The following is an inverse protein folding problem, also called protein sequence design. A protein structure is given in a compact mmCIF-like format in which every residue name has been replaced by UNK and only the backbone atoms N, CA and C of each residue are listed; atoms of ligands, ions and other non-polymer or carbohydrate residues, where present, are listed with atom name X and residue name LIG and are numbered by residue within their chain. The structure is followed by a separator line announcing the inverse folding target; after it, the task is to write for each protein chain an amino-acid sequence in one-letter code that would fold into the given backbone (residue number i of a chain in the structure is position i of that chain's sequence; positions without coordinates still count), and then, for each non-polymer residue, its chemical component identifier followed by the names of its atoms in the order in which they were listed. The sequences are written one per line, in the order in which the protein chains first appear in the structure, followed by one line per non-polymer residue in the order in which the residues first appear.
data_IF_900323454102
#
_entry.id   IF_900323454102
#
_cell.length_a   1.000
_cell.length_b   1.000
_cell.length_c   1.000
_cell.angle_alpha   90.00
_cell.angle_beta   90.00
_cell.angle_gamma   90.00
#
_symmetry.space_group_name_H-M   'P 1'
#
loop_
_entity.id
_entity.type
_entity.pdbx_description
1 polymer ?
#
# COMPACT_ATOMS: atom_id res chain seq x y z
N UNK A 1 9.88 -21.25 -17.80
CA UNK A 1 9.50 -21.98 -19.17
C UNK A 1 9.23 -23.34 -19.03
N UNK A 2 7.60 -23.25 -19.50
CA UNK A 2 7.52 -24.75 -19.46
C UNK A 2 5.62 -24.37 -20.08
N UNK A 3 5.54 -23.85 -21.18
CA UNK A 3 3.73 -24.92 -21.85
C UNK A 3 3.79 -25.39 -21.50
N UNK A 4 2.08 -26.15 -21.35
CA UNK A 4 1.95 -27.26 -22.06
C UNK A 4 0.22 -27.08 -22.20
N UNK A 5 0.08 -26.84 -23.81
CA UNK A 5 -1.39 -26.65 -24.10
C UNK A 5 -1.57 -28.54 -24.23
N UNK A 6 -3.20 -28.21 -24.18
CA UNK A 6 -3.81 -29.85 -24.56
C UNK A 6 -5.40 -28.87 -25.26
N UNK A 7 -5.42 -29.34 -26.86
CA UNK A 7 -6.26 -29.32 -27.30
C UNK A 7 -7.56 -30.49 -26.47
N UNK A 8 -9.00 -30.25 -26.41
CA UNK A 8 -9.88 -31.28 -26.46
C UNK A 8 -11.19 -30.96 -27.65
N UNK A 9 -10.82 -31.90 -28.64
CA UNK A 9 -11.49 -31.65 -30.13
C UNK A 9 -12.81 -32.93 -29.53
N UNK A 10 -14.41 -31.75 -30.23
CA UNK A 10 -15.14 -32.49 -30.62
C UNK A 10 -16.06 -32.19 -31.93
N UNK A 11 -16.07 -32.96 -32.77
CA UNK A 11 -16.31 -32.67 -33.99
C UNK A 11 -17.57 -33.73 -34.16
N UNK A 12 -18.53 -33.33 -34.76
CA UNK A 12 -20.19 -34.05 -34.49
C UNK A 12 -20.65 -34.15 -36.09
N UNK A 13 -21.27 -34.53 -37.08
CA UNK A 13 -21.50 -34.65 -38.00
C UNK A 13 -22.79 -34.46 -38.83
N UNK A 14 -22.14 -34.21 -39.92
CA UNK A 14 -23.52 -33.64 -41.28
C UNK A 14 -24.91 -34.15 -40.82
N UNK A 15 -26.07 -33.47 -41.92
CA UNK A 15 -26.84 -34.03 -42.77
C UNK A 15 -27.02 -33.21 -43.71
N UNK A 16 -26.33 -33.60 -45.25
CA UNK A 16 -26.98 -32.99 -46.58
C UNK A 16 -28.59 -33.52 -46.66
N UNK A 17 -29.26 -32.29 -47.36
CA UNK A 17 -30.49 -31.99 -47.84
C UNK A 17 -30.23 -31.00 -48.91
N UNK A 18 -30.41 -31.15 -50.20
CA UNK A 18 -30.58 -30.56 -51.32
C UNK A 18 -31.63 -29.96 -51.83
N UNK A 19 -31.70 -28.60 -51.60
CA UNK A 19 -32.72 -28.61 -52.87
C UNK A 19 -33.03 -27.01 -53.31
N UNK A 20 -33.04 -26.54 -54.57
CA UNK A 20 -33.75 -25.76 -55.54
C UNK A 20 -33.30 -23.89 -55.41
N UNK A 21 -32.43 -23.36 -56.01
CA UNK A 21 -32.39 -21.85 -56.32
C UNK A 21 -33.75 -21.69 -56.78
N UNK A 22 -34.70 -20.46 -56.19
CA UNK A 22 -35.52 -19.56 -57.11
C UNK A 22 -35.44 -17.75 -56.19
N UNK A 23 -34.81 -17.30 -57.37
CA UNK A 23 -34.97 -15.71 -56.50
C UNK A 23 -36.34 -14.96 -56.29
N UNK A 24 -35.94 -13.64 -55.41
CA UNK A 24 -37.34 -12.94 -55.11
C UNK A 24 -38.14 -13.05 -54.10
N UNK A 25 -38.36 -11.98 -53.67
CA UNK A 25 -38.11 -10.47 -53.61
C UNK A 25 -37.28 -9.66 -52.04
N UNK A 26 -36.65 -8.99 -52.28
CA UNK A 26 -35.98 -8.68 -51.15
C UNK A 26 -36.87 -7.49 -50.25
N UNK A 27 -36.96 -7.85 -48.79
CA UNK A 27 -37.63 -7.00 -47.74
C UNK A 27 -36.49 -5.79 -47.97
N UNK A 28 -37.25 -4.56 -47.45
CA UNK A 28 -36.26 -3.72 -47.13
C UNK A 28 -36.21 -3.91 -45.47
N UNK A 29 -35.34 -4.18 -44.99
CA UNK A 29 -34.89 -4.44 -43.74
C UNK A 29 -34.51 -3.12 -43.24
N UNK A 30 -35.11 -2.49 -42.58
CA UNK A 30 -34.75 -1.28 -41.26
C UNK A 30 -33.79 -1.49 -40.98
N UNK A 31 -33.15 0.16 -41.04
CA UNK A 31 -31.48 0.53 -40.85
C UNK A 31 -31.34 -0.19 -39.30
N UNK A 32 -30.56 -0.52 -38.67
CA UNK A 32 -29.80 -1.00 -37.69
C UNK A 32 -29.88 0.54 -36.99
N UNK A 33 -30.35 0.42 -35.87
CA UNK A 33 -30.86 1.84 -34.74
C UNK A 33 -29.00 1.57 -34.02
N UNK A 34 -28.33 2.47 -33.96
CA UNK A 34 -26.94 2.09 -33.66
C UNK A 34 -27.31 2.45 -32.35
N UNK A 35 -27.31 1.36 -31.52
CA UNK A 35 -27.29 1.76 -30.06
C UNK A 35 -25.63 2.38 -29.75
N UNK A 36 -25.77 3.39 -29.67
CA UNK A 36 -24.30 4.42 -29.13
C UNK A 36 -24.13 3.53 -27.74
N UNK A 37 -23.46 2.77 -27.49
CA UNK A 37 -22.89 2.12 -26.26
C UNK A 37 -22.54 3.36 -25.27
N UNK A 38 -23.45 4.14 -24.50
CA UNK A 38 -22.71 5.13 -23.44
C UNK A 38 -21.58 4.73 -22.22
N UNK A 39 -20.56 5.35 -23.17
CA UNK A 39 -19.30 4.93 -22.08
C UNK A 39 -19.28 5.34 -20.78
N UNK A 40 -19.65 4.68 -19.42
CA UNK A 40 -19.97 4.76 -18.25
C UNK A 40 -19.05 6.15 -18.10
N UNK A 41 -19.32 7.35 -17.32
CA UNK A 41 -19.05 8.55 -16.90
C UNK A 41 -18.12 8.26 -15.82
N UNK A 42 -16.85 8.84 -15.87
CA UNK A 42 -15.71 8.55 -15.03
C UNK A 42 -15.91 8.81 -13.78
N UNK A 43 -15.98 7.85 -12.97
CA UNK A 43 -16.29 8.39 -11.43
C UNK A 43 -15.75 9.06 -10.86
N UNK A 44 -16.53 10.19 -10.43
CA UNK A 44 -15.93 11.51 -9.37
C UNK A 44 -14.79 11.30 -8.85
N UNK A 45 -14.05 12.25 -9.33
CA UNK A 45 -12.57 11.89 -8.49
C UNK A 45 -12.77 12.79 -7.14
N UNK A 46 -12.00 11.85 -6.02
CA UNK A 46 -11.93 12.28 -4.79
C UNK A 46 -11.48 13.41 -4.18
N UNK A 47 -12.18 14.38 -3.11
CA UNK A 47 -11.52 15.35 -2.92
C UNK A 47 -10.56 15.75 -2.04
N UNK A 48 -9.01 16.38 -2.34
CA UNK A 48 -7.98 16.07 -2.10
C UNK A 48 -7.78 16.56 -0.58
N UNK A 49 -8.59 17.93 -0.94
CA UNK A 49 -8.83 19.02 0.80
C UNK A 49 -9.11 17.65 1.90
N UNK A 50 -10.29 17.20 2.36
CA UNK A 50 -10.73 16.57 2.74
C UNK A 50 -10.11 15.31 2.85
N UNK A 51 -9.59 14.62 2.42
CA UNK A 51 -8.45 13.33 2.48
C UNK A 51 -6.96 13.73 2.89
N UNK A 52 -6.53 14.65 2.68
CA UNK A 52 -5.61 15.99 3.61
C UNK A 52 -5.42 16.41 4.85
N UNK A 53 -6.79 16.32 5.16
CA UNK A 53 -7.34 17.05 6.23
C UNK A 53 -7.35 15.82 7.37
N UNK A 54 -8.42 14.99 6.95
CA UNK A 54 -8.46 13.15 7.24
C UNK A 54 -6.52 12.80 7.90
N UNK A 55 -5.61 13.09 7.23
CA UNK A 55 -4.39 12.47 7.41
C UNK A 55 -3.91 13.29 8.14
N UNK A 56 -4.10 14.42 8.14
CA UNK A 56 -3.04 15.25 9.32
C UNK A 56 -3.55 15.11 10.43
N UNK A 57 -4.92 14.83 10.92
CA UNK A 57 -5.58 14.39 12.18
C UNK A 57 -4.94 13.13 12.93
N UNK A 58 -4.72 12.47 11.68
CA UNK A 58 -4.98 11.05 12.36
C UNK A 58 -3.46 11.16 12.66
N UNK A 59 -2.33 11.89 11.71
CA UNK A 59 -1.13 11.77 11.99
C UNK A 59 -0.85 12.49 13.16
N UNK A 60 -1.11 13.62 13.62
CA UNK A 60 -1.09 14.49 14.40
C UNK A 60 -1.44 13.80 15.73
N UNK A 61 -3.00 12.99 15.75
CA UNK A 61 -2.93 12.11 17.15
C UNK A 61 -2.67 10.79 17.56
N UNK A 62 -1.65 10.47 16.13
CA UNK A 62 -0.65 9.26 16.48
C UNK A 62 0.45 9.84 17.07
N UNK A 63 1.26 10.98 16.70
CA UNK A 63 2.03 11.39 17.10
C UNK A 63 2.15 12.45 17.93
N UNK A 64 1.50 12.65 18.88
CA UNK A 64 1.21 13.22 20.53
C UNK A 64 2.21 11.76 21.46
N UNK A 65 1.47 10.41 21.10
CA UNK A 65 1.44 9.30 21.72
C UNK A 65 2.68 8.52 21.40
N UNK A 66 3.02 8.69 19.95
CA UNK A 66 4.40 7.91 19.51
C UNK A 66 5.83 8.79 20.13
N UNK A 67 5.78 9.57 20.56
CA UNK A 67 6.51 10.74 20.12
C UNK A 67 6.76 10.91 21.94
N UNK A 68 5.99 10.42 22.55
CA UNK A 68 6.38 10.37 23.86
C UNK A 68 7.08 9.09 24.45
N UNK A 69 6.13 7.92 24.23
CA UNK A 69 6.67 7.03 24.30
C UNK A 69 8.21 6.76 23.42
N UNK A 70 8.63 7.06 22.52
CA UNK A 70 10.04 7.01 22.15
C UNK A 70 10.92 7.82 22.66
N UNK A 71 10.35 9.28 23.09
CA UNK A 71 11.09 9.91 24.24
C UNK A 71 11.35 8.95 25.56
N UNK A 72 10.87 8.12 26.29
CA UNK A 72 10.72 7.36 27.44
C UNK A 72 11.46 6.92 26.75
N UNK A 73 11.46 5.84 25.70
CA UNK A 73 12.35 4.68 25.64
C UNK A 73 13.86 5.33 25.49
N UNK A 74 14.28 6.32 25.10
CA UNK A 74 15.67 7.32 24.87
C UNK A 74 16.03 7.20 26.11
N UNK A 75 14.98 7.47 27.07
CA UNK A 75 16.04 7.75 28.85
C UNK A 75 15.69 6.43 29.34
N UNK A 76 15.20 5.97 29.14
CA UNK A 76 15.24 4.40 29.88
C UNK A 76 14.94 3.41 29.24
N UNK A 77 15.69 2.85 28.79
CA UNK A 77 16.07 1.77 27.20
C UNK A 77 15.73 0.12 28.23
N UNK A 78 14.67 -0.08 28.42
CA UNK A 78 14.54 -1.28 29.23
C UNK A 78 13.42 -2.14 28.23
N UNK A 79 13.27 -3.66 28.57
CA UNK A 79 12.36 -4.32 27.68
C UNK A 79 10.86 -4.20 27.58
N UNK A 80 10.34 -3.31 28.70
CA UNK A 80 8.66 -2.69 28.04
C UNK A 80 9.00 -1.06 27.57
N UNK A 81 10.18 -0.57 27.58
CA UNK A 81 9.80 0.40 26.91
C UNK A 81 10.30 0.02 25.47
N UNK A 82 11.09 -1.16 24.76
CA UNK A 82 11.60 -1.46 24.36
C UNK A 82 9.81 -1.97 23.63
N UNK A 83 9.42 -2.99 23.43
CA UNK A 83 8.03 -3.30 23.47
C UNK A 83 6.95 -2.02 23.18
N UNK A 84 7.22 -1.23 24.02
CA UNK A 84 5.96 0.04 23.79
C UNK A 84 6.69 0.87 22.73
N UNK A 85 7.30 0.67 22.31
CA UNK A 85 8.47 1.44 21.02
C UNK A 85 8.24 1.12 20.23
N UNK A 86 8.47 -0.34 19.90
CA UNK A 86 8.07 -0.96 18.90
C UNK A 86 6.35 -1.59 18.49
N UNK A 87 5.56 -1.22 19.36
CA UNK A 87 4.16 -1.04 18.82
C UNK A 87 3.84 0.26 18.84
N UNK A 88 4.61 1.48 19.50
CA UNK A 88 4.38 2.64 18.31
C UNK A 88 4.95 2.65 17.06
N UNK A 89 5.87 2.14 16.63
CA UNK A 89 6.22 2.14 15.57
C UNK A 89 6.24 1.81 14.69
N UNK A 90 5.08 0.05 14.68
CA UNK A 90 3.97 -0.68 14.10
C UNK A 90 2.97 0.04 13.25
N UNK A 91 2.45 0.78 14.81
CA UNK A 91 1.02 1.35 14.06
C UNK A 91 1.43 2.83 13.40
N UNK A 92 2.77 3.16 13.55
CA UNK A 92 3.23 4.61 12.44
C UNK A 92 3.70 3.89 10.94
N UNK A 93 4.25 2.71 11.34
CA UNK A 93 4.24 2.33 9.44
C UNK A 93 3.05 1.85 8.91
N UNK A 94 2.12 1.31 9.56
CA UNK A 94 0.73 0.98 9.09
C UNK A 94 0.30 2.27 8.39
N UNK A 95 0.04 3.36 9.72
CA UNK A 95 -0.65 4.53 8.82
C UNK A 95 0.26 5.21 7.33
N UNK A 96 1.35 5.09 7.74
CA UNK A 96 2.11 5.63 6.63
C UNK A 96 2.09 5.29 5.27
N UNK A 97 2.39 3.79 5.61
CA UNK A 97 2.17 2.66 4.07
C UNK A 97 0.55 2.80 3.53
N UNK A 98 -0.49 2.93 4.42
CA UNK A 98 -1.64 3.03 4.05
C UNK A 98 -2.14 4.89 3.23
N UNK A 99 -1.79 5.85 3.98
CA UNK A 99 -1.70 6.94 3.31
C UNK A 99 -0.94 7.41 2.13
N UNK A 100 0.42 6.43 1.77
CA UNK A 100 1.18 6.32 0.71
C UNK A 100 0.62 5.98 -0.12
N UNK A 101 -0.10 4.44 -0.13
CA UNK A 101 -0.98 4.23 -1.02
C UNK A 101 -2.03 4.69 -1.31
N UNK A 102 -2.58 5.26 -0.32
CA UNK A 102 -4.24 5.95 -0.82
C UNK A 102 -4.18 7.16 -1.44
N UNK A 103 -2.73 7.62 -1.59
CA UNK A 103 -2.47 9.09 -2.51
C UNK A 103 -2.86 8.75 -3.92
N UNK A 104 -2.63 7.25 -4.17
CA UNK A 104 -2.60 6.79 -5.99
C UNK A 104 -4.12 6.99 -6.37
N UNK A 105 -5.25 7.15 -5.48
CA UNK A 105 -6.30 7.46 -5.67
C UNK A 105 -7.05 8.75 -6.03
N UNK A 106 -5.94 9.61 -6.24
CA UNK A 106 -5.44 10.95 -6.69
C UNK A 106 -4.66 11.37 -7.84
N UNK A 107 -4.37 10.63 -8.60
CA UNK A 107 -3.87 10.45 -9.70
C UNK A 107 -4.57 11.11 -10.79
N UNK A 108 -3.52 12.83 -11.04
CA UNK A 108 -4.43 13.49 -12.29
C UNK A 108 -5.61 14.27 -11.75
N UNK A 109 -5.87 14.25 -10.32
CA UNK A 109 -7.07 15.30 -10.06
C UNK A 109 -5.71 16.65 -10.02
N UNK A 110 -6.48 17.33 -10.30
CA UNK A 110 -6.21 19.45 -10.09
C UNK A 110 -6.38 19.30 -8.62
N UNK A 111 -4.96 19.72 -7.94
CA UNK A 111 -4.19 20.17 -7.08
C UNK A 111 -3.48 21.99 -7.05
N UNK A 112 -3.87 22.11 -5.51
CA UNK A 112 -3.27 23.89 -5.36
C UNK A 112 -1.90 22.78 -4.95
N UNK A 113 -0.39 24.02 -5.50
CA UNK A 113 0.72 23.59 -5.26
C UNK A 113 1.16 23.28 -3.60
N UNK A 114 -0.02 23.69 -2.58
CA UNK A 114 0.28 23.23 -1.28
C UNK A 114 0.15 21.75 -1.52
N UNK A 115 -1.12 21.18 -1.62
CA UNK A 115 -1.78 20.38 -1.40
C UNK A 115 -0.78 19.15 -1.96
N UNK A 116 -0.44 19.40 -3.52
CA UNK A 116 0.89 18.89 -4.16
C UNK A 116 1.81 18.09 -3.00
N UNK A 117 2.49 19.21 -2.84
CA UNK A 117 3.53 19.29 -1.68
C UNK A 117 3.43 18.10 -0.63
N UNK A 118 2.07 18.52 0.03
CA UNK A 118 1.86 17.44 1.33
C UNK A 118 1.16 15.89 0.50
N UNK A 119 0.93 15.64 -0.64
CA UNK A 119 0.68 14.17 -0.88
C UNK A 119 1.90 14.16 -1.63
N UNK A 120 2.68 14.45 -1.76
CA UNK A 120 4.46 14.11 -2.28
C UNK A 120 4.95 13.78 -1.12
N UNK A 121 5.03 14.58 0.36
CA UNK A 121 5.42 14.18 1.74
C UNK A 121 4.64 12.85 2.08
N UNK A 122 3.25 12.58 1.78
CA UNK A 122 2.65 11.25 2.43
C UNK A 122 3.29 10.04 1.56
N UNK A 123 3.49 10.57 0.36
CA UNK A 123 3.88 9.70 -0.70
C UNK A 123 5.90 9.12 -0.04
N UNK A 124 6.74 10.08 -0.24
CA UNK A 124 7.75 9.91 0.51
C UNK A 124 8.15 9.70 1.36
N UNK A 125 7.74 10.13 2.50
CA UNK A 125 7.70 10.20 4.12
C UNK A 125 7.56 8.88 4.90
N UNK A 126 7.80 7.02 4.05
CA UNK A 126 8.56 7.09 4.61
C UNK A 126 9.44 6.20 4.36
N UNK A 127 10.41 6.01 4.96
CA UNK A 127 12.36 5.68 4.09
C UNK A 127 12.14 3.59 4.31
N UNK A 128 11.26 3.14 5.59
CA UNK A 128 11.21 1.85 5.30
C UNK A 128 9.89 1.43 5.60
N UNK A 129 9.16 1.44 4.84
CA UNK A 129 8.10 0.75 4.36
C UNK A 129 8.00 -0.93 4.82
N UNK A 130 6.99 -1.26 5.58
CA UNK A 130 6.76 -2.72 5.73
C UNK A 130 5.90 -2.79 4.52
N UNK A 131 6.05 -4.23 3.88
CA UNK A 131 5.65 -5.03 2.80
C UNK A 131 4.00 -4.68 3.17
N UNK A 132 2.57 -3.92 1.98
CA UNK A 132 1.31 -4.09 2.02
C UNK A 132 0.80 -5.33 1.57
N UNK A 133 1.41 -6.42 0.99
CA UNK A 133 0.72 -7.05 0.37
C UNK A 133 -0.10 -7.68 1.47
N UNK A 134 -0.86 -8.64 0.92
CA UNK A 134 -1.65 -10.12 2.09
C UNK A 134 -3.01 -8.96 2.79
N UNK A 135 -2.91 -9.97 3.70
CA UNK A 135 -4.34 -9.60 4.82
C UNK A 135 -3.83 -8.51 5.95
N UNK A 136 -4.98 -8.10 6.38
CA UNK A 136 -4.45 -6.77 6.98
C UNK A 136 -4.11 -7.54 8.42
N UNK A 137 -3.93 -8.47 8.91
CA UNK A 137 -3.50 -9.45 9.95
C UNK A 137 -2.23 -9.65 9.53
N UNK A 138 -1.98 -9.74 8.33
CA UNK A 138 -0.18 -10.36 7.70
C UNK A 138 0.40 -9.30 7.76
N UNK A 139 -0.51 -7.69 7.07
CA UNK A 139 0.52 -6.51 7.43
C UNK A 139 0.77 -6.44 8.53
N UNK A 140 -0.16 -6.68 9.14
CA UNK A 140 0.13 -6.30 11.13
C UNK A 140 1.66 -6.83 11.37
N UNK A 141 1.65 -8.05 11.42
CA UNK A 141 2.50 -9.48 11.85
C UNK A 141 3.47 -8.80 11.01
N UNK A 142 3.59 -8.31 9.78
CA UNK A 142 5.15 -7.97 9.07
C UNK A 142 5.53 -6.58 9.72
N UNK A 143 4.18 -5.86 10.05
CA UNK A 143 4.68 -4.64 11.16
C UNK A 143 5.92 -4.39 12.16
N UNK A 144 4.78 -5.39 12.66
CA UNK A 144 4.95 -5.47 14.32
C UNK A 144 6.41 -6.15 14.25
N UNK A 145 6.86 -7.01 13.25
CA UNK A 145 8.24 -7.93 13.11
C UNK A 145 9.31 -6.82 12.98
N UNK A 146 9.04 -5.85 11.87
CA UNK A 146 9.90 -4.94 11.65
C UNK A 146 10.24 -3.80 12.56
N UNK A 147 9.23 -3.38 13.56
CA UNK A 147 9.71 -2.60 14.56
C UNK A 147 10.36 -2.88 15.72
N UNK A 148 9.82 -4.26 15.90
CA UNK A 148 10.63 -5.32 17.03
C UNK A 148 11.92 -5.32 16.59
N UNK A 149 12.13 -5.59 15.79
CA UNK A 149 14.22 -5.43 14.84
C UNK A 149 14.59 -4.23 14.81
N UNK A 150 14.04 -3.26 14.33
CA UNK A 150 14.45 -1.83 14.19
C UNK A 150 14.73 -1.50 15.84
N UNK A 151 13.31 -1.20 17.34
CA UNK A 151 13.81 -1.66 18.05
C UNK A 151 14.60 -1.97 19.29
N UNK A 152 15.06 -3.44 18.47
CA UNK A 152 16.13 -4.61 19.16
C UNK A 152 17.40 -3.78 18.74
N UNK A 153 17.64 -3.33 17.23
CA UNK A 153 18.86 -2.91 16.72
C UNK A 153 19.27 -1.38 17.77
N UNK A 154 18.51 -0.63 18.04
CA UNK A 154 18.23 0.90 18.38
C UNK A 154 19.24 0.26 20.00
N UNK A 155 18.00 0.02 20.87
CA UNK A 155 18.16 -1.06 21.89
C UNK A 155 19.64 -1.47 22.34
N UNK A 156 20.16 -2.48 21.70
CA UNK A 156 21.34 -2.99 21.51
C UNK A 156 22.42 -2.11 21.15
N UNK A 157 22.35 -1.02 20.36
CA UNK A 157 23.42 0.02 20.22
C UNK A 157 23.21 0.67 21.52
N UNK A 158 22.08 1.18 22.35
CA UNK A 158 22.27 1.85 23.42
C UNK A 158 22.53 1.07 24.58
N UNK A 159 22.81 -0.43 24.96
CA UNK A 159 22.79 -0.80 25.76
C UNK A 159 24.42 -1.54 26.09
N UNK A 160 24.81 -1.34 24.80
CA UNK A 160 26.16 -2.20 24.05
C UNK A 160 27.23 -1.71 25.43
N UNK A 161 27.85 -2.55 26.08
CA UNK A 161 29.17 -2.27 26.42
C UNK A 161 30.35 -3.53 26.26
N UNK A 162 31.64 -2.45 26.08
CA UNK A 162 32.75 -3.35 25.79
C UNK A 162 33.22 -2.70 27.05
N UNK A 163 34.66 -4.32 27.76
CA UNK A 163 35.16 -4.30 28.53
C UNK A 163 36.33 -3.53 28.49
N UNK A 164 36.88 -2.80 28.93
CA UNK A 164 37.93 -1.15 28.86
C UNK A 164 38.77 -2.02 29.43
N UNK A 165 40.04 -2.52 28.40
CA UNK A 165 40.92 -2.48 29.09
C UNK A 165 41.95 -1.78 29.74
N UNK A 166 42.25 -0.98 30.70
CA UNK A 166 42.83 -0.18 31.81
C UNK A 166 44.53 -0.09 30.92
N UNK A 167 44.75 -1.20 30.83
CA UNK A 167 46.56 -0.93 30.04
C UNK A 167 46.49 -0.38 28.65
N UNK A 168 45.57 -0.33 28.40
CA UNK A 168 45.29 0.53 26.39
C UNK A 168 44.24 1.42 26.56
N UNK A 169 43.79 1.49 27.56
CA UNK A 169 43.07 3.11 27.63
C UNK A 169 42.68 3.94 29.21
N UNK A 170 43.12 5.23 28.90
CA UNK A 170 43.60 5.95 30.37
C UNK A 170 41.77 6.11 30.68
N UNK A 171 41.29 5.39 31.47
CA UNK A 171 39.97 5.50 31.86
C UNK A 171 39.72 6.27 33.31
N UNK A 172 40.46 7.06 33.35
CA UNK A 172 40.39 7.97 34.49
C UNK A 172 40.54 9.57 34.15
N UNK A 173 41.15 9.92 32.85
CA UNK A 173 41.13 11.28 32.50
C UNK A 173 39.83 11.94 32.63
#
# INVERSE_FOLDING_TARGET
MRNILLCGAAIGALLLSSCTSSPAPVAEAAPPVAQTAQTPAPAAKPDPAAFLAAAEKELQEYSDYAYRIAWVNANFITDDTDWLNAWAGSAGTLISVRLANETKKFEGVTMTPEQKRKMDILKAGIVMPAPSSGTPEQQKAIADELNTIMTELQSTYGKGKVPLDAAKFDVNA
#
